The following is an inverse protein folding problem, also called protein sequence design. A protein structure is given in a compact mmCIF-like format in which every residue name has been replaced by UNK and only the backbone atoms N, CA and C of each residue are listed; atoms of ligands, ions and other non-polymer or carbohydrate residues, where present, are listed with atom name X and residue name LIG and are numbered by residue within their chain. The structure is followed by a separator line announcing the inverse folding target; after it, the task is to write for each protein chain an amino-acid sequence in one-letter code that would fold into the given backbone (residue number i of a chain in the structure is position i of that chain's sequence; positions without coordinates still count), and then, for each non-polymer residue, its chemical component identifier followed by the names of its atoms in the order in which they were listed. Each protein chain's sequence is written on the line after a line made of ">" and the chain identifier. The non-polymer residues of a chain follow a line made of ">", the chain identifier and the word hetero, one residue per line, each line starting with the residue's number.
data_IF_325384161783
#
_entry.id   IF_325384161783
#
_cell.length_a   1.000
_cell.length_b   1.000
_cell.length_c   1.000
_cell.angle_alpha   90.00
_cell.angle_beta   90.00
_cell.angle_gamma   90.00
#
_symmetry.space_group_name_H-M   'P 1'
#
loop_
_entity.id
_entity.type
_entity.pdbx_description
1 polymer ?
#
# COMPACT_ATOMS: atom_id res chain seq x y z
N UNK A 1 18.91 19.32 8.03
CA UNK A 1 19.71 18.39 9.11
C UNK A 1 18.72 16.92 9.03
N UNK A 2 17.75 16.68 9.53
CA UNK A 2 17.03 15.42 9.21
C UNK A 2 17.90 14.29 8.43
N UNK A 3 17.79 14.74 7.03
CA UNK A 3 18.49 14.27 6.15
C UNK A 3 19.64 14.14 5.78
N UNK A 4 20.09 15.34 5.13
CA UNK A 4 21.56 15.42 4.82
C UNK A 4 22.63 15.56 6.09
N UNK A 5 21.83 15.60 7.19
CA UNK A 5 22.97 15.13 8.30
C UNK A 5 22.90 14.14 9.22
N UNK A 6 21.90 12.88 8.49
CA UNK A 6 21.61 11.62 9.30
C UNK A 6 23.28 10.23 8.84
N UNK A 7 23.94 10.95 7.83
CA UNK A 7 25.17 9.90 7.59
C UNK A 7 25.70 9.37 8.61
N UNK A 8 26.24 10.31 10.16
CA UNK A 8 26.79 10.00 10.78
C UNK A 8 26.21 9.14 12.17
N UNK A 9 25.57 9.48 12.49
CA UNK A 9 24.30 8.87 13.34
C UNK A 9 24.33 7.34 12.18
N UNK A 10 23.62 7.02 11.42
CA UNK A 10 23.11 5.70 10.44
C UNK A 10 24.67 5.16 10.63
N UNK A 11 25.57 5.57 10.30
CA UNK A 11 27.30 4.96 10.37
C UNK A 11 26.98 4.54 11.42
N UNK A 12 26.84 5.19 12.68
CA UNK A 12 27.38 4.81 13.92
C UNK A 12 26.06 3.32 14.68
N UNK A 13 24.79 3.19 14.14
CA UNK A 13 23.93 2.53 14.03
C UNK A 13 24.14 1.27 13.67
N UNK A 14 24.40 1.02 12.19
CA UNK A 14 25.66 0.18 11.46
C UNK A 14 26.30 -0.32 12.65
N UNK A 15 27.59 0.82 12.71
CA UNK A 15 29.03 -0.48 13.18
C UNK A 15 28.15 -0.85 14.49
N UNK A 16 27.44 -0.45 15.71
CA UNK A 16 27.10 -1.05 16.69
C UNK A 16 26.50 -2.23 16.51
N UNK A 17 25.41 -2.43 15.39
CA UNK A 17 24.72 -3.60 14.92
C UNK A 17 25.40 -4.69 15.15
N UNK A 18 26.61 -4.32 13.52
CA UNK A 18 27.32 -5.17 13.19
C UNK A 18 28.24 -5.89 14.03
N UNK A 19 28.52 -4.82 15.28
CA UNK A 19 29.55 -5.53 16.48
C UNK A 19 28.54 -6.07 17.55
N UNK A 20 27.44 -6.35 17.67
CA UNK A 20 26.99 -7.07 18.36
C UNK A 20 26.56 -8.30 18.11
N UNK A 21 26.20 -8.50 16.48
CA UNK A 21 25.92 -9.86 15.76
C UNK A 21 27.50 -10.21 16.15
N UNK A 22 28.86 -9.55 15.77
CA UNK A 22 29.95 -10.62 15.58
C UNK A 22 30.21 -11.13 16.92
N UNK A 23 30.23 -10.24 18.42
CA UNK A 23 30.08 -10.56 19.23
C UNK A 23 29.40 -11.75 19.80
N UNK A 24 28.36 -12.07 19.44
CA UNK A 24 27.80 -13.42 19.51
C UNK A 24 28.66 -14.59 18.93
N UNK A 25 28.97 -14.58 17.62
CA UNK A 25 29.96 -15.15 16.75
C UNK A 25 30.84 -15.38 17.85
N UNK A 26 32.04 -14.33 18.47
CA UNK A 26 33.38 -14.43 19.23
C UNK A 26 32.92 -15.33 20.73
N UNK A 27 31.59 -14.83 21.36
CA UNK A 27 31.45 -15.82 22.74
C UNK A 27 31.24 -16.99 22.17
N UNK A 28 30.90 -17.83 20.59
CA UNK A 28 30.66 -18.95 20.40
C UNK A 28 32.07 -19.78 19.55
N UNK A 29 32.82 -18.92 19.82
CA UNK A 29 34.63 -19.42 19.68
C UNK A 29 34.48 -19.28 18.24
N UNK A 30 33.87 -18.84 17.10
CA UNK A 30 33.29 -18.64 15.79
C UNK A 30 34.37 -17.80 14.93
N UNK A 31 34.90 -16.91 16.11
CA UNK A 31 35.86 -15.74 15.41
C UNK A 31 36.72 -15.50 16.19
N UNK A 32 37.90 -15.08 16.08
CA UNK A 32 39.19 -14.61 16.78
C UNK A 32 38.97 -13.28 16.56
N UNK A 33 39.15 -12.31 17.62
CA UNK A 33 39.67 -11.05 17.55
C UNK A 33 40.19 -10.32 16.42
N UNK A 34 41.29 -11.17 15.92
CA UNK A 34 41.89 -10.86 14.53
C UNK A 34 41.15 -10.71 13.50
N UNK A 35 40.59 -11.96 13.59
CA UNK A 35 39.65 -11.83 12.42
C UNK A 35 38.52 -10.86 12.39
N UNK A 36 37.62 -10.92 13.76
CA UNK A 36 36.60 -9.61 13.83
C UNK A 36 37.10 -8.58 13.32
N UNK A 37 38.55 -7.85 13.32
CA UNK A 37 38.80 -6.87 12.99
C UNK A 37 39.04 -6.87 11.93
N UNK A 38 39.60 -7.44 11.10
CA UNK A 38 39.95 -7.80 9.81
C UNK A 38 38.32 -7.22 9.16
N UNK A 39 37.56 -8.19 9.32
CA UNK A 39 36.19 -8.55 8.70
C UNK A 39 35.66 -6.81 9.21
N UNK A 40 35.50 -6.40 9.72
CA UNK A 40 35.28 -5.17 10.27
C UNK A 40 35.47 -3.82 9.16
N UNK A 41 37.00 -4.32 8.46
CA UNK A 41 37.68 -2.95 8.23
C UNK A 41 37.13 -3.62 6.64
N UNK A 42 36.93 -4.38 6.39
CA UNK A 42 36.68 -4.93 5.36
C UNK A 42 35.35 -4.68 4.57
N UNK A 43 34.37 -3.83 5.27
CA UNK A 43 32.86 -3.56 5.06
C UNK A 43 32.66 -2.53 5.34
N UNK A 44 33.88 -1.47 5.64
CA UNK A 44 34.07 -0.11 5.69
C UNK A 44 33.11 0.79 4.04
N UNK A 45 33.74 0.27 3.36
CA UNK A 45 33.02 0.76 1.52
C UNK A 45 31.16 0.68 1.65
N UNK A 46 31.27 -0.54 1.89
CA UNK A 46 29.98 -1.35 2.10
C UNK A 46 29.04 -0.41 2.73
N UNK A 47 29.31 -0.65 4.45
CA UNK A 47 28.27 0.27 5.39
C UNK A 47 28.26 1.43 4.34
N UNK A 48 29.13 2.52 4.39
CA UNK A 48 29.04 3.53 3.26
C UNK A 48 28.37 3.55 2.65
N UNK A 49 28.54 2.87 1.57
CA UNK A 49 27.25 2.61 0.35
C UNK A 49 25.81 2.39 1.07
N UNK A 50 25.77 1.17 2.02
CA UNK A 50 24.44 1.37 2.61
C UNK A 50 23.71 2.91 3.74
N UNK A 51 24.73 3.16 3.78
CA UNK A 51 24.15 4.60 4.44
C UNK A 51 23.48 5.65 3.63
N UNK A 52 24.85 5.87 2.47
CA UNK A 52 23.95 6.39 1.10
C UNK A 52 22.72 6.43 0.55
N UNK A 53 22.79 4.85 0.32
CA UNK A 53 21.48 4.24 -0.62
C UNK A 53 20.14 4.78 1.05
N UNK A 54 20.32 4.24 2.35
CA UNK A 54 19.39 4.91 2.61
C UNK A 54 18.94 6.39 2.52
N UNK A 55 19.95 7.02 2.86
CA UNK A 55 19.72 8.74 2.61
C UNK A 55 18.76 9.04 0.80
N UNK A 56 19.46 8.56 -0.01
CA UNK A 56 19.14 8.78 -1.39
C UNK A 56 17.69 8.10 -1.06
N UNK A 57 16.84 7.10 -0.88
CA UNK A 57 15.96 6.91 -0.43
C UNK A 57 15.00 8.12 0.11
N UNK A 58 15.61 8.26 1.56
CA UNK A 58 14.71 9.79 2.08
C UNK A 58 14.93 10.78 1.09
N UNK A 59 15.73 11.30 0.33
CA UNK A 59 15.98 12.30 -0.44
C UNK A 59 14.82 12.21 -1.29
N UNK A 60 14.79 11.12 -2.34
CA UNK A 60 13.54 10.58 -2.99
C UNK A 60 11.95 10.38 -2.48
N UNK A 61 12.13 10.22 -1.09
CA UNK A 61 10.50 10.14 -0.66
C UNK A 61 10.04 11.80 -0.22
N UNK A 62 11.41 12.53 -0.13
CA UNK A 62 10.53 13.98 0.44
C UNK A 62 10.15 14.57 -1.45
N UNK A 63 10.80 14.33 -2.28
CA UNK A 63 10.95 14.83 -3.76
C UNK A 63 9.25 14.58 -4.26
N UNK A 64 9.40 12.97 -3.55
CA UNK A 64 7.65 12.26 -4.28
C UNK A 64 6.63 13.16 -3.22
N UNK A 65 6.79 13.47 -1.81
CA UNK A 65 5.93 14.37 -1.07
C UNK A 65 5.95 15.81 -1.69
N UNK A 66 7.10 16.87 -2.31
CA UNK A 66 7.16 17.82 -2.69
C UNK A 66 6.07 18.02 -3.75
N UNK A 67 6.33 17.19 -5.00
CA UNK A 67 5.42 16.76 -5.82
C UNK A 67 3.79 16.84 -5.71
N UNK A 68 3.72 16.59 -4.82
CA UNK A 68 2.44 16.88 -4.06
C UNK A 68 1.62 17.74 -3.82
N UNK A 69 2.98 19.43 -3.67
CA UNK A 69 1.94 20.48 -4.07
C UNK A 69 1.22 21.12 -3.20
N UNK A 70 0.47 21.80 -3.36
CA UNK A 70 -0.70 22.40 -2.64
C UNK A 70 -1.83 21.42 -2.86
N UNK A 71 -2.10 20.33 -3.23
CA UNK A 71 -3.18 19.45 -3.41
C UNK A 71 -3.16 18.76 -2.27
N UNK A 72 -2.00 18.16 -1.78
CA UNK A 72 -1.78 17.74 -0.69
C UNK A 72 -1.20 18.31 0.69
N UNK A 73 -1.75 19.41 0.59
CA UNK A 73 -1.23 20.55 1.87
C UNK A 73 -2.77 20.00 2.89
N UNK A 74 -3.92 19.60 2.68
CA UNK A 74 -5.22 19.23 3.37
C UNK A 74 -4.89 18.06 3.98
N UNK A 75 -4.05 16.86 3.68
CA UNK A 75 -3.77 15.48 4.19
C UNK A 75 -2.20 16.05 5.14
N UNK A 76 -1.88 16.37 4.34
CA UNK A 76 -0.50 17.03 5.08
C UNK A 76 -0.86 18.18 6.69
N UNK A 77 -2.00 18.85 6.48
CA UNK A 77 -2.18 19.31 7.89
C UNK A 77 -3.31 18.61 8.72
N UNK A 78 -4.38 18.06 8.21
CA UNK A 78 -4.59 16.82 8.95
C UNK A 78 -3.45 15.99 9.37
N UNK A 79 -2.13 15.09 8.77
CA UNK A 79 -0.79 14.67 9.61
C UNK A 79 -0.59 15.07 10.31
N UNK A 80 -0.61 16.52 10.17
CA UNK A 80 0.02 17.44 11.83
C UNK A 80 -0.37 17.63 12.69
N UNK A 81 -1.72 17.43 12.54
CA UNK A 81 -2.59 17.81 13.71
C UNK A 81 -3.05 16.11 14.78
N UNK A 82 -3.02 14.98 14.02
CA UNK A 82 -2.78 13.76 13.97
C UNK A 82 -1.64 13.58 15.20
N UNK A 83 -0.46 14.29 14.50
CA UNK A 83 0.70 13.89 15.46
C UNK A 83 0.96 14.71 16.55
N UNK A 84 0.36 16.10 16.76
CA UNK A 84 0.19 16.76 17.58
C UNK A 84 -0.23 15.86 18.83
N UNK A 85 -2.16 15.32 18.41
CA UNK A 85 -2.76 14.85 19.48
C UNK A 85 -2.09 13.29 20.04
N UNK A 86 -0.92 12.86 19.09
CA UNK A 86 -0.59 11.75 19.87
C UNK A 86 1.05 12.41 20.82
N UNK A 87 1.12 13.54 20.89
CA UNK A 87 1.97 13.98 21.66
C UNK A 87 3.83 13.87 20.80
N UNK A 88 3.38 13.61 19.33
CA UNK A 88 4.36 13.02 18.54
C UNK A 88 5.53 14.11 17.93
N UNK A 89 4.44 15.17 17.53
CA UNK A 89 5.10 16.46 16.91
C UNK A 89 4.44 17.61 17.83
N UNK A 90 5.50 18.64 17.77
CA UNK A 90 4.89 20.18 18.41
C UNK A 90 5.50 20.64 17.31
N UNK A 91 4.26 21.55 16.54
CA UNK A 91 4.81 22.41 15.41
C UNK A 91 5.56 23.49 15.32
N UNK A 92 5.27 24.18 16.50
CA UNK A 92 5.83 25.44 17.00
C UNK A 92 7.54 25.54 17.37
N UNK A 93 7.94 24.10 17.99
CA UNK A 93 8.97 24.07 18.53
C UNK A 93 10.23 23.53 17.40
N UNK A 94 9.13 22.44 16.11
CA UNK A 94 9.62 22.04 14.89
C UNK A 94 9.55 23.16 13.64
N UNK A 95 9.33 24.66 13.67
CA UNK A 95 8.93 25.67 12.94
C UNK A 95 8.29 25.48 11.73
N UNK A 96 7.08 24.32 12.01
CA UNK A 96 6.08 24.37 11.39
C UNK A 96 4.97 25.43 11.39
N UNK A 97 4.56 25.92 9.89
CA UNK A 97 3.46 27.18 10.04
C UNK A 97 2.18 26.55 10.50
N UNK A 98 1.05 27.73 11.17
CA UNK A 98 -0.25 27.29 11.35
C UNK A 98 -0.84 26.85 10.14
N UNK A 99 -1.83 25.99 10.56
CA UNK A 99 -2.89 25.61 9.54
C UNK A 99 -3.48 26.73 8.84
N UNK A 100 -3.69 27.84 9.25
CA UNK A 100 -4.47 29.30 8.45
C UNK A 100 -3.55 29.76 7.47
N UNK A 101 -1.76 29.78 8.37
CA UNK A 101 -1.06 30.04 7.03
C UNK A 101 -0.60 28.70 6.33
N UNK A 102 -0.41 27.70 6.21
CA UNK A 102 -0.75 26.60 5.08
C UNK A 102 -1.72 26.56 4.32
N UNK A 103 -3.09 26.28 4.86
CA UNK A 103 -4.33 26.33 4.16
C UNK A 103 -3.81 27.84 2.94
N UNK A 104 -3.51 28.97 3.66
CA UNK A 104 -3.90 30.40 2.67
C UNK A 104 -2.83 30.11 1.71
N UNK A 105 -1.25 29.44 1.92
CA UNK A 105 -0.21 28.77 1.30
C UNK A 105 -0.80 28.10 0.16
N UNK A 106 -1.53 27.13 0.36
CA UNK A 106 -1.97 26.30 -0.74
C UNK A 106 -3.37 27.00 -1.27
N UNK A 107 -3.97 27.58 -1.28
CA UNK A 107 -4.90 28.70 -1.91
C UNK A 107 -4.29 29.60 -2.93
N UNK A 108 -3.07 29.78 -2.62
CA UNK A 108 -1.86 30.26 -3.51
C UNK A 108 -1.24 29.77 -4.43
N UNK A 109 -1.48 28.12 -4.19
CA UNK A 109 -0.90 26.89 -4.92
C UNK A 109 0.28 26.65 -4.86
N UNK A 110 0.98 27.02 -3.38
CA UNK A 110 2.24 26.39 -2.71
C UNK A 110 1.75 25.55 -1.82
N UNK A 111 2.77 24.27 -2.08
CA UNK A 111 2.56 23.32 -0.99
C UNK A 111 3.48 23.83 0.29
N UNK A 112 3.54 22.46 1.00
CA UNK A 112 4.89 22.73 2.10
C UNK A 112 6.08 22.35 1.49
N UNK A 113 6.76 23.19 2.21
CA UNK A 113 8.27 23.43 1.56
C UNK A 113 9.49 22.07 2.41
N UNK A 114 10.38 21.80 1.65
CA UNK A 114 10.94 20.51 1.96
C UNK A 114 11.18 20.64 3.19
N UNK A 115 11.85 21.73 4.19
CA UNK A 115 11.86 21.68 5.90
C UNK A 115 10.81 21.16 6.19
N UNK A 116 9.66 21.69 5.98
CA UNK A 116 8.13 21.41 6.60
C UNK A 116 7.99 19.73 6.07
N UNK A 117 7.79 19.22 5.06
CA UNK A 117 8.01 17.74 4.67
C UNK A 117 9.26 17.13 5.45
N UNK A 118 10.62 17.48 6.01
CA UNK A 118 11.34 16.76 6.14
C UNK A 118 11.23 16.23 7.84
N UNK A 119 10.30 17.37 8.45
CA UNK A 119 10.16 17.13 9.69
C UNK A 119 9.03 16.10 10.09
N UNK A 120 7.78 16.78 8.77
CA UNK A 120 6.76 15.24 8.69
C UNK A 120 7.21 13.86 8.66
N UNK A 121 8.51 13.77 7.38
CA UNK A 121 8.74 12.41 7.72
C UNK A 121 9.49 11.90 8.47
N UNK A 122 10.23 12.50 9.37
CA UNK A 122 10.60 12.56 10.30
C UNK A 122 9.84 11.73 11.35
N UNK A 123 9.22 12.72 11.63
CA UNK A 123 7.77 12.11 13.25
C UNK A 123 7.12 11.10 12.81
N UNK A 124 7.16 11.12 11.43
CA UNK A 124 5.73 9.92 11.28
C UNK A 124 6.77 8.42 11.12
N UNK A 125 8.00 8.63 11.09
CA UNK A 125 8.49 7.23 10.63
C UNK A 125 8.68 6.70 12.21
N UNK A 126 8.86 7.26 13.09
CA UNK A 126 9.13 7.17 14.36
C UNK A 126 7.85 6.81 14.96
N UNK A 127 6.59 7.57 14.64
CA UNK A 127 5.43 7.18 14.84
C UNK A 127 5.11 5.33 14.53
N UNK A 128 5.75 4.95 13.40
CA UNK A 128 4.87 4.27 12.72
C UNK A 128 6.36 2.45 12.97
N UNK A 129 7.77 3.32 13.88
CA UNK A 129 8.35 2.22 14.04
C UNK A 129 7.92 1.89 15.64
N UNK A 130 7.16 2.97 16.32
CA UNK A 130 6.81 2.50 18.02
C UNK A 130 5.52 1.79 17.80
N UNK A 131 4.75 1.86 17.09
CA UNK A 131 3.81 1.28 16.44
C UNK A 131 4.05 0.12 16.24
N UNK A 132 5.33 -0.72 15.34
CA UNK A 132 5.82 -2.10 15.08
C UNK A 132 6.13 -2.74 16.16
N UNK A 133 7.10 -1.78 16.72
CA UNK A 133 7.87 -2.71 17.97
C UNK A 133 6.90 -2.87 19.27
N UNK A 134 5.85 -2.43 19.34
CA UNK A 134 4.59 -3.24 20.20
C UNK A 134 3.75 -3.80 20.24
N UNK A 135 4.21 -5.05 18.38
CA UNK A 135 2.96 -5.86 18.35
C UNK A 135 4.22 -7.44 17.66
N UNK A 136 3.71 -8.32 17.59
CA UNK A 136 4.38 -9.61 17.04
C UNK A 136 4.88 -9.54 15.41
N UNK A 137 4.77 -8.39 14.94
CA UNK A 137 4.67 -8.34 13.12
C UNK A 137 6.89 -8.27 13.15
N UNK A 138 7.42 -7.87 13.72
CA UNK A 138 8.94 -7.85 13.54
C UNK A 138 9.14 -9.68 14.01
N UNK A 139 8.71 -10.11 14.69
CA UNK A 139 8.95 -11.68 14.49
C UNK A 139 8.51 -12.29 13.27
N UNK A 140 8.06 -12.25 12.68
CA UNK A 140 7.60 -12.56 11.29
C UNK A 140 8.27 -13.13 10.13
N UNK A 141 8.33 -14.28 9.82
CA UNK A 141 9.22 -14.74 8.98
C UNK A 141 9.38 -14.41 7.74
N UNK A 142 8.56 -13.32 6.81
CA UNK A 142 9.11 -12.58 5.86
C UNK A 142 9.30 -11.18 5.87
N UNK A 143 9.96 -11.02 6.86
CA UNK A 143 10.54 -9.85 7.88
C UNK A 143 11.95 -10.50 7.71
N UNK A 144 12.64 -11.66 7.72
CA UNK A 144 13.95 -12.15 7.58
C UNK A 144 14.96 -11.42 7.23
N UNK A 145 13.79 -11.63 5.24
CA UNK A 145 15.20 -11.25 4.34
C UNK A 145 15.53 -9.50 4.77
N UNK A 146 14.31 -8.72 5.38
CA UNK A 146 14.66 -7.42 5.63
C UNK A 146 15.53 -7.10 6.56
N UNK A 147 16.02 -8.05 7.49
CA UNK A 147 16.76 -7.96 8.63
C UNK A 147 18.36 -8.54 8.06
N UNK A 148 18.41 -9.78 7.37
CA UNK A 148 19.57 -9.77 6.77
C UNK A 148 19.92 -8.61 5.89
N UNK A 149 19.05 -7.97 4.94
CA UNK A 149 19.70 -7.10 3.98
C UNK A 149 20.26 -5.90 4.64
N UNK A 150 20.27 -5.48 5.88
CA UNK A 150 20.38 -4.98 7.11
C UNK A 150 21.39 -4.62 7.01
N UNK A 151 22.52 -6.32 7.28
CA UNK A 151 23.87 -6.17 7.25
C UNK A 151 24.80 -6.53 6.00
N UNK A 152 25.73 -5.99 6.10
CA UNK A 152 27.00 -6.01 4.90
C UNK A 152 26.57 -7.36 4.42
N UNK A 153 27.20 -7.48 3.23
CA UNK A 153 27.08 -8.79 2.24
C UNK A 153 27.69 -9.88 3.37
N UNK A 154 28.98 -9.87 3.25
CA UNK A 154 30.02 -10.43 3.86
C UNK A 154 29.47 -11.25 5.33
N UNK A 155 28.30 -10.68 6.02
CA UNK A 155 27.87 -11.02 7.33
C UNK A 155 26.53 -11.82 6.94
N UNK A 156 25.97 -11.82 5.72
CA UNK A 156 24.54 -12.25 5.53
C UNK A 156 24.51 -13.37 5.44
N UNK A 157 25.50 -14.30 4.73
CA UNK A 157 25.59 -15.87 4.89
C UNK A 157 26.36 -16.56 6.00
N UNK A 158 27.65 -16.09 6.29
CA UNK A 158 28.70 -16.56 7.09
C UNK A 158 27.86 -16.68 8.52
N UNK A 159 26.78 -15.40 9.29
CA UNK A 159 26.63 -15.06 10.44
C UNK A 159 25.23 -14.98 10.54
N UNK A 160 24.85 -15.65 9.66
CA UNK A 160 23.12 -15.48 9.17
C UNK A 160 22.50 -15.85 10.60
N UNK A 161 22.98 -16.81 11.24
CA UNK A 161 22.54 -17.58 12.87
C UNK A 161 22.41 -16.16 13.45
N UNK A 162 23.42 -15.51 13.79
CA UNK A 162 23.77 -14.12 14.82
C UNK A 162 22.87 -13.18 14.41
N UNK A 163 22.95 -13.18 13.07
CA UNK A 163 22.04 -12.13 12.43
C UNK A 163 20.19 -12.66 13.19
N UNK A 164 19.86 -12.98 12.94
CA UNK A 164 18.69 -13.63 13.20
C UNK A 164 18.05 -13.84 14.61
N UNK A 165 19.78 -14.20 15.17
CA UNK A 165 19.37 -13.75 16.97
C UNK A 165 19.72 -13.05 17.52
N UNK A 166 19.59 -11.88 16.48
CA UNK A 166 20.35 -10.30 17.13
C UNK A 166 19.64 -10.02 18.33
N UNK A 167 20.08 -9.28 19.28
CA UNK A 167 19.67 -8.96 20.41
C UNK A 167 18.38 -7.72 20.37
N UNK A 168 19.08 -6.51 19.23
CA UNK A 168 18.12 -5.94 18.61
C UNK A 168 17.44 -6.01 17.47
N UNK A 169 17.11 -7.76 17.37
CA UNK A 169 16.64 -7.85 15.88
C UNK A 169 15.08 -7.08 15.54
N UNK A 170 14.28 -6.95 16.55
CA UNK A 170 12.92 -6.33 16.92
C UNK A 170 13.06 -5.12 16.33
N UNK A 171 13.77 -4.22 16.88
CA UNK A 171 14.13 -2.84 17.04
C UNK A 171 14.85 -2.16 15.29
N UNK A 172 15.52 -3.24 14.59
CA UNK A 172 16.13 -3.47 13.12
C UNK A 172 15.26 -3.45 12.33
N UNK A 173 14.23 -4.36 12.66
CA UNK A 173 13.58 -4.59 11.46
C UNK A 173 11.98 -3.36 11.41
N UNK A 174 11.83 -2.85 12.68
CA UNK A 174 11.01 -2.11 12.88
C UNK A 174 11.69 -0.54 12.42
N UNK A 175 12.88 -0.14 12.84
CA UNK A 175 13.52 0.80 11.91
C UNK A 175 13.11 0.56 10.44
N UNK A 176 13.72 -0.49 10.12
CA UNK A 176 13.93 -0.70 8.16
C UNK A 176 12.31 -0.76 7.85
N UNK A 177 11.73 -1.35 8.14
CA UNK A 177 10.31 -1.44 7.89
C UNK A 177 9.38 0.17 7.60
N UNK A 178 9.42 0.66 8.65
CA UNK A 178 9.13 2.41 8.67
C UNK A 178 10.02 3.04 7.80
N UNK A 179 10.84 2.96 7.59
CA UNK A 179 11.51 3.54 6.77
C UNK A 179 11.32 3.01 4.99
N UNK A 180 11.03 1.98 4.86
CA UNK A 180 10.96 1.15 3.93
C UNK A 180 9.07 1.51 3.62
N UNK A 181 8.51 1.71 4.46
CA UNK A 181 7.05 2.15 4.40
C UNK A 181 7.15 3.88 3.84
N UNK A 182 7.70 4.53 4.61
CA UNK A 182 7.64 6.23 4.00
C UNK A 182 8.16 6.33 2.88
N UNK A 183 9.35 5.71 2.64
CA UNK A 183 9.96 5.89 1.47
C UNK A 183 8.94 5.40 0.40
N UNK A 184 8.23 4.56 0.18
CA UNK A 184 7.22 3.78 -0.87
C UNK A 184 5.86 4.51 -1.00
N UNK A 185 5.25 4.73 -0.13
CA UNK A 185 3.80 5.03 0.65
C UNK A 185 3.46 6.69 0.51
N UNK A 186 5.01 7.25 0.86
CA UNK A 186 4.77 8.71 1.48
C UNK A 186 4.09 8.80 2.94
N UNK A 187 4.20 9.92 3.69
CA UNK A 187 4.38 10.77 4.91
C UNK A 187 2.71 10.28 4.92
N UNK A 188 1.29 10.28 4.52
CA UNK A 188 0.25 10.57 4.47
C UNK A 188 -0.37 9.19 4.30
N UNK A 189 -0.24 8.51 3.27
CA UNK A 189 -0.89 7.26 3.02
C UNK A 189 -0.83 5.96 4.26
N UNK A 190 -0.08 6.21 5.35
CA UNK A 190 -0.64 5.14 6.69
C UNK A 190 -1.24 5.52 7.42
N UNK A 191 -1.47 6.50 7.68
CA UNK A 191 -2.09 7.42 8.75
C UNK A 191 -3.92 7.13 7.94
N UNK A 192 -3.94 7.72 6.44
CA UNK A 192 -5.36 7.66 6.36
C UNK A 192 -5.95 6.33 6.18
N UNK A 193 -4.50 5.87 5.91
CA UNK A 193 -5.64 4.05 5.68
C UNK A 193 -5.67 3.69 6.80
N UNK A 194 -5.31 4.10 8.37
CA UNK A 194 -5.34 3.60 9.07
C UNK A 194 -6.66 4.35 9.70
N UNK A 195 -7.38 5.79 9.55
CA UNK A 195 -8.30 6.10 9.57
C UNK A 195 -9.59 5.62 8.79
N UNK A 196 -9.36 5.44 6.99
CA UNK A 196 -10.21 5.27 6.72
C UNK A 196 -10.71 3.43 7.26
N UNK A 197 -9.92 2.44 7.38
CA UNK A 197 -10.19 0.92 7.73
C UNK A 197 -10.25 0.45 9.16
N UNK A 198 -10.54 2.22 10.32
CA UNK A 198 -10.31 1.87 11.45
C UNK A 198 -9.57 0.97 12.30
N UNK A 199 -8.10 0.40 11.81
CA UNK A 199 -7.18 -0.24 12.54
C UNK A 199 -5.82 0.27 12.86
N UNK A 200 -5.03 -0.21 13.48
CA UNK A 200 -3.75 0.29 13.97
C UNK A 200 -3.18 0.51 13.08
N UNK A 201 -1.46 1.04 13.21
CA UNK A 201 -0.53 1.41 12.60
C UNK A 201 0.21 0.08 12.09
N UNK A 202 0.36 -0.62 13.46
CA UNK A 202 0.87 -2.24 12.91
C UNK A 202 0.32 -2.86 12.14
N UNK A 203 -1.65 -3.04 11.62
CA UNK A 203 -1.96 -3.17 11.03
C UNK A 203 -1.82 -2.91 9.78
N UNK A 204 -1.40 -1.61 9.31
CA UNK A 204 -1.29 -0.80 8.23
C UNK A 204 0.21 -1.52 7.61
N UNK A 205 1.21 -1.45 8.64
CA UNK A 205 2.24 -2.27 8.77
C UNK A 205 2.07 -3.56 8.03
N UNK A 206 1.42 -4.33 8.79
CA UNK A 206 1.30 -5.96 8.20
C UNK A 206 1.03 -5.94 6.60
N UNK A 207 0.04 -4.90 6.80
CA UNK A 207 -0.74 -5.05 5.33
C UNK A 207 0.28 -4.69 3.95
N UNK A 208 1.29 -3.42 4.35
CA UNK A 208 2.23 -3.06 3.75
C UNK A 208 2.98 -4.32 3.15
N UNK A 209 3.54 -4.81 3.98
CA UNK A 209 4.56 -6.32 3.67
C UNK A 209 4.04 -7.54 2.97
N UNK A 210 2.94 -7.98 3.33
CA UNK A 210 2.11 -8.57 2.41
C UNK A 210 1.70 -7.98 0.84
N UNK A 211 1.60 -6.60 0.72
CA UNK A 211 1.15 -6.13 -0.47
C UNK A 211 2.53 -6.33 -1.49
N UNK A 212 3.24 -5.62 -1.14
CA UNK A 212 4.64 -5.75 -1.50
C UNK A 212 5.26 -6.87 -1.91
N UNK A 213 4.99 -7.90 -1.21
CA UNK A 213 5.21 -9.15 -1.73
C UNK A 213 4.52 -9.96 -2.47
N UNK A 214 3.25 -10.04 -2.00
CA UNK A 214 2.27 -10.43 -3.19
C UNK A 214 2.12 -10.04 -4.70
N UNK A 215 2.34 -8.58 -4.88
CA UNK A 215 2.10 -7.46 -6.07
C UNK A 215 3.38 -7.57 -6.37
N UNK A 216 5.02 -8.59 -5.73
CA UNK A 216 6.18 -7.86 -6.21
C UNK A 216 6.87 -6.52 -6.36
N UNK A 217 6.10 -5.52 -5.57
CA UNK A 217 6.50 -3.86 -5.64
C UNK A 217 8.17 -4.12 -5.43
N UNK A 218 8.59 -4.79 -4.95
CA UNK A 218 10.49 -4.44 -4.69
C UNK A 218 10.83 -4.61 -5.60
N UNK A 219 10.43 -5.23 -6.83
CA UNK A 219 11.12 -5.55 -8.05
C UNK A 219 11.03 -4.54 -8.88
N UNK A 220 9.72 -4.09 -8.87
CA UNK A 220 9.09 -2.80 -9.60
C UNK A 220 9.87 -1.31 -9.14
N UNK A 221 9.83 -1.28 -7.87
CA UNK A 221 10.63 0.40 -7.35
C UNK A 221 12.00 -0.30 -7.70
N UNK A 222 12.77 -1.36 -7.62
CA UNK A 222 14.23 -1.47 -8.10
C UNK A 222 14.14 -1.22 -9.80
N UNK A 223 13.75 -1.41 -10.40
CA UNK A 223 13.51 -1.01 -12.28
C UNK A 223 13.25 0.46 -12.16
N UNK A 224 12.16 0.86 -11.38
CA UNK A 224 11.82 2.23 -11.59
C UNK A 224 12.97 3.40 -11.26
N UNK A 225 14.15 2.63 -9.95
CA UNK A 225 14.60 3.44 -9.80
C UNK A 225 15.88 3.33 -11.08
N UNK A 226 16.34 2.79 -11.47
CA UNK A 226 17.77 2.49 -11.93
C UNK A 226 17.03 2.59 -13.58
N UNK A 227 15.94 2.76 -14.00
CA UNK A 227 15.80 3.02 -15.47
C UNK A 227 16.01 4.62 -16.10
N UNK A 228 16.13 4.64 -17.56
CA UNK A 228 16.37 5.97 -17.74
C UNK A 228 15.57 6.41 -17.84
N UNK A 229 14.45 7.91 -17.78
CA UNK A 229 13.75 8.91 -17.64
C UNK A 229 13.80 9.72 -17.13
N UNK A 230 12.66 10.82 -17.32
CA UNK A 230 12.34 12.24 -16.84
C UNK A 230 12.48 11.96 -15.00
N UNK A 231 12.81 12.74 -14.22
CA UNK A 231 12.47 12.43 -13.09
C UNK A 231 11.32 12.88 -12.31
N UNK A 232 10.91 13.62 -13.31
CA UNK A 232 9.19 13.97 -13.11
C UNK A 232 8.61 12.75 -13.54
N UNK A 233 8.50 11.88 -14.37
CA UNK A 233 8.18 10.65 -14.60
C UNK A 233 8.29 9.84 -13.98
N UNK A 234 9.52 9.76 -12.99
CA UNK A 234 9.71 8.66 -11.99
C UNK A 234 8.83 9.28 -10.78
N UNK A 235 9.04 10.33 -10.57
CA UNK A 235 8.16 10.40 -9.12
C UNK A 235 6.72 10.55 -9.31
N UNK A 236 6.29 10.36 -10.37
CA UNK A 236 4.50 10.37 -11.15
C UNK A 236 4.19 8.87 -11.05
N UNK A 237 5.55 7.88 -11.40
CA UNK A 237 5.37 6.40 -11.34
C UNK A 237 5.11 6.08 -10.08
N UNK A 238 6.20 6.62 -9.04
CA UNK A 238 6.24 6.30 -7.64
C UNK A 238 4.93 6.32 -7.04
N UNK A 239 4.33 7.88 -6.97
CA UNK A 239 2.84 8.18 -6.93
C UNK A 239 1.92 7.12 -6.90
N UNK A 240 1.96 6.48 -8.26
CA UNK A 240 0.87 6.08 -8.77
C UNK A 240 1.28 4.44 -7.94
N UNK A 241 2.13 3.87 -8.18
CA UNK A 241 2.79 2.78 -7.46
C UNK A 241 2.23 2.66 -5.89
N UNK A 242 2.31 3.67 -5.25
CA UNK A 242 2.19 3.87 -3.73
C UNK A 242 0.25 3.92 -3.67
N UNK A 243 -0.20 4.57 -4.91
CA UNK A 243 -1.67 5.03 -4.62
C UNK A 243 -2.11 3.16 -5.40
N UNK A 244 -1.72 2.66 -5.88
CA UNK A 244 -2.15 1.34 -6.40
C UNK A 244 -1.78 0.52 -5.31
N UNK A 245 -0.76 0.50 -4.50
CA UNK A 245 -0.06 -1.02 -2.99
C UNK A 245 -1.51 -0.22 -2.34
N UNK A 246 -1.85 1.09 -2.23
CA UNK A 246 -2.78 1.55 -1.15
C UNK A 246 -4.28 0.55 -1.25
N UNK A 247 -4.94 0.81 -2.60
CA UNK A 247 -5.94 -0.31 -2.48
C UNK A 247 -5.87 -1.75 -2.30
N UNK A 248 -4.57 -2.25 -2.56
CA UNK A 248 -4.48 -3.38 -1.96
C UNK A 248 -3.97 -3.41 -0.78
N UNK A 249 -3.36 -2.74 0.15
CA UNK A 249 -3.30 -2.76 1.56
C UNK A 249 -4.81 -3.21 2.13
N UNK A 250 -5.45 -1.87 1.68
CA UNK A 250 -7.27 -1.78 1.87
C UNK A 250 -7.86 -3.01 2.02
N UNK A 251 -7.88 -3.88 0.98
CA UNK A 251 -8.23 -4.94 1.05
C UNK A 251 -7.86 -6.02 1.48
N UNK A 252 -6.50 -6.09 1.90
CA UNK A 252 -5.89 -6.98 2.11
C UNK A 252 -6.14 -6.87 4.06
N UNK A 253 -6.33 -6.08 4.61
CA UNK A 253 -7.00 -5.47 6.17
C UNK A 253 -8.35 -6.03 5.87
N UNK A 254 -9.06 -5.78 5.32
CA UNK A 254 -10.50 -6.37 4.95
C UNK A 254 -10.67 -7.96 5.01
N UNK A 255 -9.88 -8.46 4.39
CA UNK A 255 -9.41 -9.93 4.07
C UNK A 255 -8.62 -10.74 4.79
N UNK A 256 -8.54 -10.09 6.49
CA UNK A 256 -8.32 -10.53 7.61
C UNK A 256 -6.62 -10.23 8.14
N UNK A 257 -5.61 -8.91 7.23
CA UNK A 257 -4.56 -8.41 7.94
C UNK A 257 -3.95 -8.30 8.64
N UNK A 258 -5.22 -7.70 9.96
CA UNK A 258 -4.99 -7.37 10.86
C UNK A 258 -5.13 -8.37 12.02
N UNK A 259 -5.57 -9.66 11.92
CA UNK A 259 -5.41 -10.80 12.30
C UNK A 259 -4.54 -12.00 11.75
N UNK A 260 -4.00 -11.98 10.72
CA UNK A 260 -3.11 -13.20 10.40
C UNK A 260 -1.81 -12.73 10.00
N UNK A 261 -0.96 -12.67 10.28
CA UNK A 261 0.38 -12.21 9.97
C UNK A 261 0.71 -12.66 8.75
N UNK A 262 1.73 -11.54 8.10
CA UNK A 262 1.90 -11.57 7.15
C UNK A 262 2.80 -12.73 6.00
N UNK A 263 3.96 -13.58 6.38
CA UNK A 263 3.92 -14.77 6.04
C UNK A 263 2.79 -15.44 5.61
N UNK A 264 1.75 -15.81 6.84
CA UNK A 264 0.41 -16.87 6.36
C UNK A 264 -0.44 -16.20 5.70
N UNK A 265 -0.26 -14.65 5.95
CA UNK A 265 -0.98 -13.89 4.58
C UNK A 265 -0.63 -14.30 3.37
N UNK A 266 0.24 -14.30 2.83
CA UNK A 266 1.33 -14.22 1.53
C UNK A 266 0.87 -15.92 1.20
N UNK A 267 1.25 -17.06 2.32
CA UNK A 267 0.95 -18.04 1.42
C UNK A 267 -0.21 -18.81 1.29
N UNK A 268 -1.25 -17.84 1.75
CA UNK A 268 -2.52 -17.76 1.59
C UNK A 268 -3.25 -17.72 0.33
N UNK A 269 -2.37 -16.29 -0.10
CA UNK A 269 -3.10 -15.81 -1.35
C UNK A 269 -2.08 -15.86 -2.39
N UNK A 270 -0.89 -16.22 -2.33
CA UNK A 270 -0.11 -15.55 -3.31
C UNK A 270 -0.40 -16.63 -4.86
N UNK A 271 -0.70 -17.61 -4.69
CA UNK A 271 -0.36 -18.52 -5.71
C UNK A 271 -2.30 -18.05 -6.51
N UNK A 272 -3.39 -17.46 -5.85
CA UNK A 272 -4.24 -17.33 -6.41
C UNK A 272 -3.95 -15.93 -7.19
N UNK A 273 -3.37 -14.85 -6.09
CA UNK A 273 -2.92 -13.72 -6.76
C UNK A 273 -2.50 -14.31 -8.21
N UNK A 274 -1.56 -14.39 -8.31
CA UNK A 274 -0.50 -14.98 -9.37
C UNK A 274 -1.62 -15.46 -10.60
N UNK A 275 -2.47 -16.26 -10.15
CA UNK A 275 -3.40 -17.01 -11.26
C UNK A 275 -3.89 -15.69 -11.88
N UNK A 276 -4.70 -14.70 -11.15
CA UNK A 276 -5.62 -13.60 -11.45
C UNK A 276 -4.67 -12.33 -12.58
N UNK A 277 -3.29 -11.92 -11.26
CA UNK A 277 -2.61 -11.24 -12.37
C UNK A 277 -2.08 -11.98 -13.96
N UNK A 278 -1.62 -13.23 -13.85
CA UNK A 278 -1.58 -13.64 -14.95
C UNK A 278 -2.74 -13.97 -16.20
N UNK A 279 -4.02 -13.38 -16.03
CA UNK A 279 -5.09 -13.23 -16.54
C UNK A 279 -5.89 -12.03 -16.80
N UNK A 280 -5.26 -11.19 -16.02
CA UNK A 280 -5.77 -9.54 -16.35
C UNK A 280 -6.76 -9.49 -18.17
N UNK A 281 -5.37 -10.24 -19.25
CA UNK A 281 -5.68 -9.55 -20.40
C UNK A 281 -7.33 -11.03 -20.98
N UNK A 282 -7.76 -11.50 -20.07
CA UNK A 282 -8.73 -12.30 -20.39
C UNK A 282 -9.63 -12.31 -19.28
N UNK A 283 -9.47 -11.75 -18.20
CA UNK A 283 -10.70 -11.30 -17.22
C UNK A 283 -11.20 -9.75 -17.26
N UNK A 284 -10.49 -9.12 -17.73
CA UNK A 284 -10.85 -7.16 -17.49
C UNK A 284 -11.48 -7.37 -18.33
N UNK A 285 -12.79 -6.35 -18.24
CA UNK A 285 -13.87 -5.79 -19.15
C UNK A 285 -12.90 -4.84 -20.03
N UNK A 286 -13.66 -4.63 -21.26
CA UNK A 286 -13.36 -3.76 -22.25
C UNK A 286 -12.82 -2.41 -21.79
N UNK A 287 -13.79 -1.48 -20.46
CA UNK A 287 -13.88 -0.32 -19.90
C UNK A 287 -12.18 -0.67 -19.27
N UNK A 288 -12.06 -1.26 -18.37
CA UNK A 288 -11.21 -1.72 -17.58
C UNK A 288 -9.74 -1.79 -18.31
N UNK A 289 -9.94 -2.24 -19.73
CA UNK A 289 -8.53 -2.63 -20.52
C UNK A 289 -8.41 -0.81 -21.19
N UNK A 290 -9.68 -0.29 -21.40
CA UNK A 290 -9.17 1.04 -21.89
C UNK A 290 -8.69 1.68 -21.05
N UNK A 291 -9.34 1.93 -19.90
CA UNK A 291 -8.67 3.11 -18.57
C UNK A 291 -7.22 2.57 -18.23
N UNK A 292 -6.71 1.27 -18.46
CA UNK A 292 -5.35 0.55 -18.32
C UNK A 292 -4.66 1.19 -19.01
N UNK A 293 -4.88 1.23 -20.72
CA UNK A 293 -4.15 1.73 -22.14
C UNK A 293 -4.42 3.33 -21.77
N UNK A 294 -4.70 3.87 -20.87
CA UNK A 294 -4.91 5.27 -20.74
C UNK A 294 -3.74 5.76 -20.00
N UNK A 295 -3.78 4.94 -18.68
CA UNK A 295 -3.26 5.24 -17.87
C UNK A 295 -1.77 4.96 -18.15
N UNK A 296 -0.92 4.39 -18.95
CA UNK A 296 0.12 3.64 -19.66
C UNK A 296 0.27 4.70 -20.81
N UNK A 297 -0.87 4.92 -21.62
CA UNK A 297 0.03 6.13 -22.58
C UNK A 297 0.23 7.60 -22.00
N UNK A 298 -0.68 8.05 -20.86
CA UNK A 298 -0.31 9.59 -19.70
C UNK A 298 1.05 8.93 -19.23
N UNK A 299 1.27 7.65 -19.04
CA UNK A 299 2.88 7.40 -17.90
C UNK A 299 4.35 7.86 -18.84
N UNK A 300 3.88 6.85 -20.63
CA UNK A 300 4.57 7.31 -21.71
C UNK A 300 5.10 8.54 -22.49
N UNK A 301 3.64 9.90 -22.41
CA UNK A 301 3.44 10.89 -22.82
C UNK A 301 4.55 11.74 -21.57
N UNK A 302 4.75 11.37 -20.81
CA UNK A 302 5.62 12.23 -19.74
C UNK A 302 7.18 11.54 -19.74
N UNK A 303 7.27 10.72 -20.70
CA UNK A 303 8.79 9.97 -20.80
C UNK A 303 8.91 8.81 -19.94
N UNK A 304 7.99 8.24 -19.93
CA UNK A 304 8.23 6.81 -19.02
C UNK A 304 8.83 5.68 -20.03
N UNK A 305 9.26 4.58 -19.50
CA UNK A 305 9.75 3.26 -20.69
C UNK A 305 8.18 2.22 -20.53
N UNK A 306 7.63 2.44 -21.65
CA UNK A 306 6.22 1.80 -22.01
C UNK A 306 6.12 0.40 -21.03
N UNK A 307 7.34 -0.38 -21.05
CA UNK A 307 7.05 -1.60 -20.41
C UNK A 307 7.07 -1.02 -18.69
N UNK A 308 7.32 -0.05 -18.32
CA UNK A 308 7.14 0.55 -17.20
C UNK A 308 5.86 0.97 -16.34
N UNK A 309 5.36 1.65 -17.39
CA UNK A 309 4.57 2.44 -17.26
C UNK A 309 3.54 0.92 -17.36
N UNK A 310 3.27 0.31 -18.31
CA UNK A 310 2.21 -1.51 -18.30
C UNK A 310 2.60 -1.62 -16.70
N UNK A 311 3.58 -1.71 -16.14
CA UNK A 311 4.24 -2.65 -14.81
C UNK A 311 3.17 -1.67 -13.57
N UNK A 312 2.89 -0.30 -13.85
CA UNK A 312 2.57 0.14 -12.54
C UNK A 312 1.18 0.18 -12.87
N UNK A 313 0.51 0.52 -14.14
CA UNK A 313 -0.71 -0.03 -14.70
C UNK A 313 -1.53 -1.04 -14.17
N UNK A 314 -0.89 -1.92 -14.48
CA UNK A 314 -1.21 -3.14 -14.15
C UNK A 314 -1.71 -3.55 -12.56
N UNK A 315 -0.78 -2.89 -11.73
CA UNK A 315 -0.56 -2.66 -10.41
C UNK A 315 -2.13 -2.28 -10.21
N UNK A 316 -3.34 -1.58 -10.67
CA UNK A 316 -4.54 -1.07 -10.56
C UNK A 316 -5.57 -1.64 -11.40
N UNK A 317 -5.02 -2.79 -12.47
CA UNK A 317 -5.95 -3.53 -12.93
C UNK A 317 -5.82 -5.20 -11.66
N UNK A 318 -5.43 -4.93 -11.00
CA UNK A 318 -5.47 -6.14 -10.34
C UNK A 318 -6.16 -5.47 -8.89
N UNK A 319 -6.84 -4.42 -8.68
CA UNK A 319 -7.51 -4.06 -7.78
C UNK A 319 -9.14 -4.94 -7.42
N UNK A 320 -9.34 -5.20 -6.34
CA UNK A 320 -10.15 -6.61 -5.78
C UNK A 320 -9.31 -7.47 -6.13
N UNK A 321 -8.40 -8.10 -6.47
CA UNK A 321 -7.77 -9.57 -6.78
C UNK A 321 -7.51 -10.44 -5.33
N UNK A 322 -7.11 -9.05 -4.31
CA UNK A 322 -7.18 -10.26 -2.45
C UNK A 322 -8.31 -10.32 -2.14
N UNK A 323 -9.35 -9.97 -2.44
CA UNK A 323 -10.85 -10.25 -1.93
C UNK A 323 -10.86 -11.09 -2.82
N UNK A 324 -11.20 -11.62 -4.45
CA UNK A 324 -11.15 -12.65 -5.25
C UNK A 324 -10.17 -13.80 -4.89
N UNK A 325 -8.65 -13.43 -4.80
CA UNK A 325 -8.59 -14.81 -4.03
C UNK A 325 -8.71 -15.24 -2.81
N UNK A 326 -9.05 -14.33 -1.85
CA UNK A 326 -9.61 -14.29 -0.27
C UNK A 326 -11.04 -15.46 -0.46
N UNK A 327 -11.79 -14.56 -1.24
CA UNK A 327 -13.30 -15.80 -1.45
C UNK A 327 -12.49 -16.81 -2.50
N UNK A 328 -11.89 -17.00 -3.40
CA UNK A 328 -11.71 -18.41 -4.32
C UNK A 328 -11.50 -19.27 -3.19
N UNK A 329 -10.00 -18.96 -2.30
CA UNK A 329 -9.91 -20.11 -1.53
C UNK A 329 -10.42 -20.43 -0.41
N UNK A 330 -11.80 -19.88 0.31
CA UNK A 330 -12.81 -20.31 1.30
C UNK A 330 -13.76 -20.82 0.72
N UNK A 331 -14.50 -20.17 -0.55
CA UNK A 331 -15.13 -20.98 -1.42
C UNK A 331 -15.32 -22.13 -2.00
N UNK A 332 -13.76 -22.56 -2.42
CA UNK A 332 -12.93 -23.35 -2.97
C UNK A 332 -13.24 -23.53 -4.52
N UNK A 333 -13.76 -21.95 -5.03
CA UNK A 333 -14.18 -21.75 -6.16
C UNK A 333 -12.79 -21.60 -7.32
N UNK A 334 -12.39 -21.62 -8.57
CA UNK A 334 -11.38 -21.11 -9.35
C UNK A 334 -11.47 -19.49 -9.22
N UNK A 335 -10.85 -19.14 -9.73
CA UNK A 335 -10.28 -17.67 -9.34
C UNK A 335 -11.37 -16.99 -10.78
N UNK A 336 -10.43 -17.76 -11.38
CA UNK A 336 -11.02 -17.00 -12.81
C UNK A 336 -12.43 -17.07 -13.07
N UNK A 337 -13.09 -18.04 -12.79
CA UNK A 337 -14.91 -18.39 -12.87
C UNK A 337 -15.21 -17.20 -11.64
N UNK A 338 -14.24 -17.37 -10.53
CA UNK A 338 -15.30 -16.43 -9.57
C UNK A 338 -15.23 -14.88 -10.53
N UNK A 339 -14.22 -14.59 -10.43
CA UNK A 339 -13.98 -13.10 -11.23
C UNK A 339 -14.81 -12.77 -12.26
N UNK A 340 -15.47 -13.69 -13.49
CA UNK A 340 -15.94 -13.62 -14.56
C UNK A 340 -17.45 -13.58 -13.69
N UNK A 341 -17.55 -13.97 -12.60
CA UNK A 341 -19.60 -13.44 -11.66
C UNK A 341 -19.07 -12.83 -10.69
N UNK A 342 -17.90 -11.67 -10.53
CA UNK A 342 -18.15 -10.31 -10.28
C UNK A 342 -18.22 -9.71 -10.55
N UNK A 343 -17.43 -9.81 -12.33
CA UNK A 343 -17.98 -8.91 -13.27
C UNK A 343 -19.14 -8.75 -13.98
N UNK A 344 -19.32 -9.76 -14.29
CA UNK A 344 -21.17 -10.13 -14.34
C UNK A 344 -22.02 -9.65 -13.47
N UNK A 345 -21.85 -9.90 -12.02
CA UNK A 345 -22.70 -8.86 -10.86
C UNK A 345 -22.48 -7.91 -11.33
N UNK A 346 -21.16 -7.21 -11.01
CA UNK A 346 -20.99 -5.76 -11.35
C UNK A 346 -21.77 -4.71 -12.48
N UNK A 347 -21.55 -5.65 -13.81
CA UNK A 347 -22.16 -5.16 -14.82
C UNK A 347 -23.74 -4.82 -14.75
N UNK A 348 -24.40 -6.10 -14.43
CA UNK A 348 -25.54 -5.99 -14.64
C UNK A 348 -26.79 -5.04 -13.04
N UNK A 349 -25.56 -4.83 -12.29
CA UNK A 349 -26.14 -3.86 -11.14
C UNK A 349 -25.13 -2.05 -11.63
N UNK A 350 -24.52 -2.46 -12.28
CA UNK A 350 -23.83 -0.81 -12.17
C UNK A 350 -23.14 -0.26 -11.27
N UNK A 351 -22.11 -1.86 -10.45
CA UNK A 351 -21.77 -1.12 -9.36
C UNK A 351 -20.27 -1.35 -8.93
N UNK A 352 -19.72 -1.54 -10.47
CA UNK A 352 -18.50 -1.89 -11.32
C UNK A 352 -18.57 -0.17 -11.64
N UNK A 353 -19.10 0.79 -12.20
CA UNK A 353 -18.86 2.07 -12.58
C UNK A 353 -19.21 2.82 -10.60
N UNK A 354 -19.87 2.27 -10.17
CA UNK A 354 -20.01 3.59 -8.86
C UNK A 354 -18.97 2.98 -7.90
N UNK A 355 -18.30 1.91 -7.75
CA UNK A 355 -16.70 1.74 -7.18
C UNK A 355 -15.49 2.61 -8.48
N UNK A 356 -15.98 2.46 -9.56
CA UNK A 356 -14.59 3.50 -10.42
C UNK A 356 -14.88 4.92 -9.98
N UNK A 357 -16.25 4.99 -10.21
CA UNK A 357 -16.07 6.41 -10.03
C UNK A 357 -16.19 7.39 -8.24
N UNK A 358 -16.30 6.20 -7.21
CA UNK A 358 -15.90 6.55 -5.98
C UNK A 358 -14.39 6.58 -5.68
N UNK A 359 -13.32 5.21 -6.39
CA UNK A 359 -11.88 5.21 -6.45
C UNK A 359 -11.64 6.71 -7.10
N UNK A 360 -12.17 7.28 -8.03
CA UNK A 360 -11.24 8.39 -8.64
C UNK A 360 -11.90 9.75 -8.22
N UNK A 361 -12.50 9.71 -7.08
CA UNK A 361 -12.94 10.89 -6.25
C UNK A 361 -12.05 11.28 -5.29
N UNK A 362 -11.81 12.34 -5.12
CA UNK A 362 -10.45 13.17 -4.66
C UNK A 362 -11.13 14.68 -4.26
N UNK A 363 -11.91 14.11 -2.89
CA UNK A 363 -12.23 15.53 -2.29
C UNK A 363 -11.40 15.75 -1.08
N UNK A 364 -11.15 17.34 -0.80
CA UNK A 364 -10.54 18.11 0.03
C UNK A 364 -10.92 17.90 1.39
N UNK A 365 -12.15 17.53 1.69
CA UNK A 365 -12.74 17.24 3.34
C UNK A 365 -12.66 15.67 3.65
N UNK A 366 -12.09 15.98 4.98
CA UNK A 366 -11.69 15.01 5.49
C UNK A 366 -12.98 13.65 5.52
N UNK A 367 -14.04 14.04 5.94
CA UNK A 367 -15.72 12.98 6.14
C UNK A 367 -15.67 12.99 4.71
N UNK A 368 -15.61 13.59 4.04
CA UNK A 368 -16.12 13.28 2.57
C UNK A 368 -14.96 11.84 1.81
N UNK A 369 -13.80 12.51 2.02
CA UNK A 369 -12.55 11.59 1.54
C UNK A 369 -12.82 10.42 2.37
N UNK A 370 -13.10 9.83 4.03
CA UNK A 370 -13.46 8.57 4.46
C UNK A 370 -14.67 8.13 4.18
N UNK A 371 -15.64 9.10 3.90
CA UNK A 371 -16.93 8.50 2.52
C UNK A 371 -16.74 7.99 1.61
N UNK A 372 -15.92 8.54 0.82
CA UNK A 372 -15.38 8.31 -0.73
C UNK A 372 -14.83 6.90 -0.68
N UNK A 373 -13.85 6.82 0.25
CA UNK A 373 -12.42 5.56 0.60
C UNK A 373 -13.66 4.22 0.69
N UNK A 374 -14.46 4.33 1.81
CA UNK A 374 -15.19 3.67 2.00
C UNK A 374 -15.96 3.12 1.01
N UNK A 375 -17.33 3.95 0.10
CA UNK A 375 -17.83 3.47 -0.65
C UNK A 375 -17.06 2.63 -2.19
N UNK A 376 -16.14 3.22 -2.08
CA UNK A 376 -15.35 2.24 -3.33
C UNK A 376 -14.96 0.99 -2.43
N UNK A 377 -14.56 0.36 -1.70
CA UNK A 377 -14.44 -0.46 -0.64
C UNK A 377 -16.02 -1.33 -0.68
N UNK A 378 -16.64 -0.94 0.26
CA UNK A 378 -18.11 -0.99 0.37
C UNK A 378 -19.10 -1.79 -0.93
N UNK A 379 -18.42 -1.22 -1.96
CA UNK A 379 -19.26 -1.92 -3.45
C UNK A 379 -18.64 -2.91 -4.25
N UNK A 380 -17.35 -2.91 -3.62
CA UNK A 380 -16.47 -4.40 -3.71
C UNK A 380 -16.80 -5.51 -2.80
N UNK A 381 -17.06 -5.44 -1.42
CA UNK A 381 -17.44 -6.36 -0.56
C UNK A 381 -18.75 -7.01 -0.84
N UNK A 382 -19.85 -5.74 -1.00
CA UNK A 382 -21.15 -6.39 -1.29
C UNK A 382 -20.82 -7.07 -2.25
N UNK A 383 -20.35 -7.06 -3.06
CA UNK A 383 -20.34 -8.36 -4.56
C UNK A 383 -19.82 -9.11 -3.94
N UNK A 384 -18.18 -9.26 -3.52
CA UNK A 384 -17.72 -10.34 -3.08
C UNK A 384 -18.80 -11.27 -1.83
N UNK A 385 -19.38 -10.59 -1.12
CA UNK A 385 -20.43 -11.40 0.00
C UNK A 385 -21.51 -11.92 -0.61
N UNK A 386 -22.19 -11.37 -2.12
CA UNK A 386 -22.97 -12.13 -2.13
C UNK A 386 -22.79 -13.02 -3.15
N UNK A 387 -21.30 -13.06 -3.98
CA UNK A 387 -21.14 -14.25 -4.29
C UNK A 387 -20.47 -15.49 -3.02
N UNK A 388 -20.21 -15.22 -2.38
CA UNK A 388 -20.01 -16.19 -0.95
C UNK A 388 -21.23 -16.51 -0.51
N UNK A 389 -23.02 -15.96 -0.55
CA UNK A 389 -23.74 -16.24 -0.27
C UNK A 389 -24.19 -17.52 -1.62
N UNK A 390 -23.89 -16.92 -3.19
CA UNK A 390 -24.12 -17.35 -4.13
C UNK A 390 -23.92 -19.14 -4.07
N UNK A 391 -23.01 -18.83 -3.56
CA UNK A 391 -21.72 -20.06 -3.87
C UNK A 391 -21.89 -20.93 -3.07
N UNK A 392 -23.25 -21.23 -1.68
CA UNK A 392 -24.01 -22.12 -1.23
C UNK A 392 -24.86 -22.47 -1.73
N UNK A 393 -25.17 -22.38 -2.95
CA UNK A 393 -26.45 -22.89 -3.80
C UNK A 393 -25.89 -24.42 -4.42
N UNK A 394 -26.55 -25.37 -5.16
CA UNK A 394 -26.82 -26.58 -5.44
C UNK A 394 -25.94 -26.45 -7.23
N UNK A 395 -24.63 -26.87 -7.21
CA UNK A 395 -24.13 -26.60 -8.52
C UNK A 395 -23.29 -25.23 -9.09
N UNK A 396 -23.46 -23.89 -7.63
CA UNK A 396 -22.66 -22.48 -8.13
C UNK A 396 -21.03 -22.70 -7.83
N UNK A 397 -20.37 -23.69 -7.10
CA UNK A 397 -19.23 -24.02 -7.16
C UNK A 397 -19.03 -24.00 -8.90
N UNK A 398 -19.28 -24.72 -9.22
CA UNK A 398 -18.37 -25.40 -10.80
C UNK A 398 -19.15 -24.47 -11.81
N UNK A 399 -20.38 -23.48 -11.30
CA UNK A 399 -20.60 -22.32 -12.38
C UNK A 399 -21.05 -21.37 -11.81
N UNK A 400 -20.64 -20.56 -10.98
CA UNK A 400 -20.44 -19.41 -10.44
C UNK A 400 -21.13 -17.96 -11.19
N UNK A 401 -21.03 -17.89 -12.29
CA UNK A 401 -21.59 -17.27 -13.32
C UNK A 401 -23.39 -17.42 -13.81
N UNK A 402 -23.44 -18.65 -13.90
CA UNK A 402 -24.46 -19.55 -13.83
C UNK A 402 -25.65 -18.92 -12.45
N UNK A 403 -24.98 -18.96 -11.47
CA UNK A 403 -25.71 -19.30 -9.82
C UNK A 403 -25.99 -17.15 -10.42
N UNK A 404 -25.21 -16.32 -10.51
CA UNK A 404 -25.45 -15.27 -10.49
C UNK A 404 -26.75 -14.75 -11.49
N UNK A 405 -26.80 -15.30 -13.22
CA UNK A 405 -27.58 -15.08 -13.56
C UNK A 405 -29.04 -15.71 -13.05
N UNK A 406 -29.01 -16.76 -12.49
CA UNK A 406 -30.10 -17.75 -12.06
C UNK A 406 -30.73 -16.20 -11.28
N UNK A 407 -30.03 -16.02 -9.89
CA UNK A 407 -30.36 -15.28 -8.71
C UNK A 407 -30.73 -13.51 -9.70
N UNK A 408 -30.25 -13.23 -10.93
CA UNK A 408 -30.50 -12.65 -11.49
C UNK A 408 -32.30 -11.99 -12.11
N UNK A 409 -32.64 -13.27 -12.47
CA UNK A 409 -33.37 -13.41 -13.15
C UNK A 409 -34.61 -13.73 -12.30
N UNK A 410 -34.41 -14.27 -11.22
CA UNK A 410 -34.94 -14.00 -9.62
C UNK A 410 -35.52 -12.85 -9.40
N UNK A 411 -34.35 -11.73 -9.44
CA UNK A 411 -34.94 -10.89 -9.10
C UNK A 411 -35.04 -9.56 -9.94
N UNK A 412 -35.23 -9.89 -11.29
CA UNK A 412 -35.27 -8.66 -12.48
C UNK A 412 -35.90 -7.71 -11.98
N UNK A 413 -36.57 -7.35 -11.29
CA UNK A 413 -37.80 -6.40 -11.38
C UNK A 413 -37.07 -5.34 -10.51
N UNK A 414 -36.26 -5.36 -8.95
CA UNK A 414 -35.51 -4.96 -8.33
C UNK A 414 -34.17 -4.69 -9.03
N UNK A 415 -33.52 -5.60 -10.07
CA UNK A 415 -32.47 -5.01 -10.29
C UNK A 415 -32.92 -3.92 -12.45
N UNK A 416 -34.03 -3.78 -12.35
CA UNK A 416 -34.17 -2.84 -13.17
C UNK A 416 -34.93 -1.64 -12.43
N UNK A 417 -35.16 -1.45 -10.95
CA UNK A 417 -35.45 -0.95 -10.02
C UNK A 417 -34.09 0.19 -10.01
N UNK A 418 -33.18 -0.74 -9.61
CA UNK A 418 -31.98 -0.22 -8.84
C UNK A 418 -31.40 -0.01 -10.40
N UNK A 419 -31.35 -0.58 -12.00
CA UNK A 419 -30.27 0.37 -12.41
C UNK A 419 -31.29 1.29 -13.33
N UNK A 420 -32.04 1.75 -13.18
CA UNK A 420 -32.78 2.87 -13.04
C UNK A 420 -32.10 4.28 -12.23
N UNK A 421 -32.04 3.92 -11.20
CA UNK A 421 -31.56 4.92 -9.96
C UNK A 421 -29.95 5.11 -10.37
N UNK A 422 -29.16 4.14 -11.04
CA UNK A 422 -27.50 3.81 -11.67
C UNK A 422 -27.83 5.29 -12.75
N UNK A 423 -28.16 4.41 -13.68
CA UNK A 423 -28.77 5.48 -14.87
C UNK A 423 -28.90 6.72 -14.76
N UNK A 424 -29.86 7.51 -13.42
CA UNK A 424 -30.57 8.90 -12.84
C UNK A 424 -29.06 9.35 -12.35
N UNK A 425 -28.26 8.22 -11.59
CA UNK A 425 -26.83 9.04 -11.21
C UNK A 425 -25.61 9.27 -12.05
N UNK A 426 -25.34 8.67 -13.08
CA UNK A 426 -24.75 8.50 -14.46
C UNK A 426 -24.82 9.98 -15.17
N UNK A 427 -26.53 10.26 -14.98
CA UNK A 427 -26.63 11.28 -15.75
C UNK A 427 -26.74 12.72 -15.10
N UNK A 428 -26.21 12.83 -13.90
CA UNK A 428 -25.80 13.84 -13.03
C UNK A 428 -24.77 14.07 -12.91
N UNK A 429 -23.84 15.27 -13.39
CA UNK A 429 -22.67 15.63 -13.50
C UNK A 429 -22.68 16.83 -12.75
N UNK A 430 -21.94 17.43 -11.60
CA UNK A 430 -20.63 16.09 -10.69
C UNK A 430 -21.61 15.03 -10.20
N UNK A 431 -20.96 13.90 -9.97
CA UNK A 431 -21.79 12.75 -8.95
C UNK A 431 -21.36 12.94 -7.49
N UNK A 432 -22.30 13.22 -7.24
CA UNK A 432 -21.61 13.79 -5.32
C UNK A 432 -21.20 12.28 -4.35
N UNK A 433 -20.79 12.34 -3.76
CA UNK A 433 -20.39 10.75 -2.43
C UNK A 433 -21.99 10.68 -1.72
N UNK A 434 -22.10 11.87 -1.64
CA UNK A 434 -23.71 11.24 -1.27
C UNK A 434 -25.06 10.30 -2.32
N UNK A 435 -24.64 10.68 -3.44
CA UNK A 435 -25.37 9.70 -4.68
C UNK A 435 -25.11 8.51 -4.41
N UNK A 436 -23.36 8.44 -4.53
CA UNK A 436 -22.81 6.97 -3.92
C UNK A 436 -23.03 6.28 -3.17
N UNK A 437 -23.36 7.46 -1.95
CA UNK A 437 -24.01 6.41 -0.41
C UNK A 437 -25.19 6.21 -0.39
N UNK A 438 -26.56 6.59 -1.00
CA UNK A 438 -27.60 6.36 -1.22
C UNK A 438 -27.58 4.96 -2.17
N UNK A 439 -26.81 4.99 -3.53
CA UNK A 439 -26.47 3.76 -4.38
C UNK A 439 -26.01 2.59 -3.52
N UNK A 440 -25.02 3.03 -2.72
CA UNK A 440 -24.48 1.58 -2.02
C UNK A 440 -25.77 1.22 -0.72
N UNK A 441 -26.52 2.05 0.05
CA UNK A 441 -27.52 1.97 1.04
C UNK A 441 -28.93 0.94 -0.16
N UNK A 442 -28.84 0.98 -1.21
CA UNK A 442 -29.76 0.47 -1.86
C UNK A 442 -29.51 -1.16 -2.48
N UNK A 443 -28.10 -0.67 -2.84
CA UNK A 443 -27.17 -2.04 -3.26
C UNK A 443 -27.20 -3.24 -2.59
N UNK A 444 -27.18 -3.01 -1.07
CA UNK A 444 -26.58 -3.81 0.18
C UNK A 444 -28.02 -4.21 0.15
N UNK A 445 -29.58 -3.43 0.31
CA UNK A 445 -30.57 -4.08 0.42
C UNK A 445 -30.94 -4.95 -0.59
N UNK A 446 -30.45 -5.20 -1.85
CA UNK A 446 -30.47 -5.86 -3.14
C UNK A 446 -29.94 -6.40 -3.50
N UNK A 447 -28.74 -6.59 -3.10
CA UNK A 447 -27.65 -7.91 -2.29
C UNK A 447 -27.70 -9.07 -1.49
N UNK A 448 -29.08 -8.50 -0.94
CA UNK A 448 -29.08 -8.98 0.76
C UNK A 448 -30.60 -9.89 0.21
N UNK A 449 -31.49 -9.77 -0.58
CA UNK A 449 -32.35 -10.54 -1.44
C UNK A 449 -31.62 -12.03 -1.55
#
# INVERSE_FOLDING_TARGET
>A
DFIDNAAGVNCSDNEVNIKIALAAAARAGKLSGKKRNALLESMTDEVSALVLESNRLQALALSIAEAGGAPAVASQLHLIETLEDRGALDRQTEGIASGEVLARRAGDGIGLARPELAVLLSSTKLVLQDAIEKTSLPDDPSLVPLLVSYFPSAMRKTYRMQIESHQLRREIIATQLANLIINRMGIVHPFELSEEEGVGLADICAAFVSAAQLFNAGELWAELETAKMPEEARIYLFRHTAGALRSQMADLIRAGASITLPAEMIANLDKRVSQLSAATGELLTAASREQSARLVAEFVAMGAPEKLAAKVAHLYDLDGAVGLASLSRSAEIDARRLTAAFTDLGERLGLDWAQSTSAMMNPSDVWERLLVAGLSRDFQQMRLDALRRLARRKGAKDDPAGAVAIWADEHSAAIRQFRSMIGRAQSNTPVSPAMLAQIASQARNLLAR
#
